data_IF_725550952851
#
_entry.id   IF_725550952851
#
_cell.length_a   1.000
_cell.length_b   1.000
_cell.length_c   1.000
_cell.angle_alpha   90.00
_cell.angle_beta   90.00
_cell.angle_gamma   90.00
#
_symmetry.space_group_name_H-M   'P 1'
#
loop_
_entity.id
_entity.type
_entity.pdbx_description
1 polymer ?
#
# COMPACT_ATOMS: atom_id res chain seq x y z
N UNK A 1 10.70 -7.71 -11.46
CA UNK A 1 10.94 -6.72 -11.47
C UNK A 1 10.08 -5.90 -10.51
N UNK A 2 10.44 -5.48 -9.83
CA UNK A 2 10.25 -4.89 -8.43
C UNK A 2 9.15 -3.75 -8.52
N UNK A 3 7.97 -4.38 -8.35
CA UNK A 3 6.54 -3.20 -8.57
C UNK A 3 5.87 -2.84 -7.45
N UNK A 4 5.58 -1.40 -7.37
CA UNK A 4 5.47 -0.10 -6.74
C UNK A 4 4.29 -0.01 -6.34
N UNK A 5 3.26 -0.03 -5.18
CA UNK A 5 1.79 0.31 -5.19
C UNK A 5 2.15 1.38 -4.23
N UNK A 6 1.75 2.43 -4.89
CA UNK A 6 1.32 3.99 -3.65
C UNK A 6 -0.23 4.20 -3.06
N UNK A 7 -0.31 4.34 -2.02
CA UNK A 7 -1.31 4.11 -1.81
C UNK A 7 -1.90 5.29 -0.43
N UNK A 8 -2.39 6.30 -1.22
CA UNK A 8 -2.74 7.85 -0.97
C UNK A 8 -4.12 7.97 -0.78
N UNK A 9 -4.39 9.73 -0.20
CA UNK A 9 -6.00 10.05 -0.41
C UNK A 9 -6.54 9.88 -1.09
N UNK A 10 -6.35 10.45 -2.51
CA UNK A 10 -6.91 10.63 -3.53
C UNK A 10 -6.34 9.43 -4.58
N UNK A 11 -5.18 8.72 -4.23
CA UNK A 11 -5.31 7.21 -5.47
C UNK A 11 -4.73 6.24 -4.70
N UNK A 12 -5.54 4.59 -5.26
CA UNK A 12 -5.17 3.63 -4.42
C UNK A 12 -5.02 2.86 -5.51
N UNK A 13 -4.11 1.50 -5.63
CA UNK A 13 -4.38 0.10 -6.70
C UNK A 13 -5.59 -0.74 -6.78
N UNK A 14 -5.96 -1.36 -7.30
CA UNK A 14 -7.06 -2.18 -6.54
C UNK A 14 -6.52 -2.92 -5.94
N UNK A 15 -7.91 -3.29 -4.54
CA UNK A 15 -7.85 -4.10 -3.57
C UNK A 15 -6.99 -5.42 -3.90
N UNK A 16 -7.32 -5.94 -5.02
CA UNK A 16 -7.14 -7.50 -5.44
C UNK A 16 -5.46 -7.48 -5.61
N UNK A 17 -5.03 -6.51 -6.41
CA UNK A 17 -3.54 -5.98 -6.70
C UNK A 17 -2.39 -6.18 -4.98
N UNK A 18 -2.84 -5.18 -4.63
CA UNK A 18 -2.39 -5.08 -3.30
C UNK A 18 -2.43 -6.39 -2.34
N UNK A 19 -3.79 -7.37 -2.24
CA UNK A 19 -3.46 -8.78 -1.66
C UNK A 19 -2.57 -9.46 -2.40
N UNK A 20 -2.85 -9.45 -3.71
CA UNK A 20 -1.71 -10.42 -4.93
C UNK A 20 -0.45 -9.97 -4.30
N UNK A 21 0.08 -9.15 -3.80
CA UNK A 21 1.28 -8.35 -3.81
C UNK A 21 1.95 -9.61 -2.45
N UNK A 22 3.78 -9.70 -3.21
CA UNK A 22 4.60 -10.35 -2.78
C UNK A 22 6.22 -10.20 -2.56
N UNK A 23 6.82 -10.99 -2.18
CA UNK A 23 8.38 -10.33 -2.09
C UNK A 23 8.98 -9.69 -3.36
N UNK A 24 8.58 -9.37 -4.37
CA UNK A 24 9.13 -8.64 -5.40
C UNK A 24 7.93 -7.21 -5.72
N UNK A 25 7.10 -6.89 -4.33
CA UNK A 25 6.61 -5.80 -3.97
C UNK A 25 6.79 -4.47 -3.14
N UNK A 26 6.84 -3.61 -3.18
CA UNK A 26 7.02 -2.71 -2.58
C UNK A 26 5.60 -1.83 -2.47
N UNK A 27 5.30 -2.09 -1.45
CA UNK A 27 3.72 -0.65 -0.77
C UNK A 27 4.01 0.18 0.16
N UNK A 28 3.85 1.40 -0.53
CA UNK A 28 4.12 2.89 -0.27
C UNK A 28 3.03 2.98 0.78
N UNK A 29 2.65 3.35 2.01
CA UNK A 29 1.37 4.11 2.83
C UNK A 29 1.49 5.55 2.61
N UNK A 30 1.10 5.94 2.33
CA UNK A 30 1.04 7.42 2.83
C UNK A 30 0.10 7.69 3.78
N UNK A 31 0.70 8.94 4.82
CA UNK A 31 0.00 8.90 5.92
C UNK A 31 -1.24 9.83 5.90
N UNK A 32 -1.45 10.30 4.42
CA UNK A 32 -2.62 10.56 4.57
C UNK A 32 -3.88 9.82 3.52
N UNK A 33 -3.49 8.71 3.48
CA UNK A 33 -4.46 7.60 3.45
C UNK A 33 -5.27 7.20 4.14
N UNK A 34 -4.89 7.64 6.01
CA UNK A 34 -6.08 7.34 6.16
C UNK A 34 -7.19 8.05 5.93
N UNK A 35 -7.11 9.15 5.49
CA UNK A 35 -8.48 9.58 4.98
C UNK A 35 -9.02 9.05 3.76
N UNK A 36 -9.19 7.90 3.36
CA UNK A 36 -9.66 7.30 2.76
C UNK A 36 -10.92 6.65 3.70
N UNK A 37 -12.38 6.60 3.01
CA UNK A 37 -13.39 6.08 3.98
C UNK A 37 -12.96 4.37 3.60
N UNK A 38 -12.20 3.76 2.53
CA UNK A 38 -11.93 2.49 2.69
C UNK A 38 -10.61 2.39 3.27
N UNK A 39 -9.61 2.75 3.83
CA UNK A 39 -8.22 2.98 4.43
C UNK A 39 -8.20 1.76 4.83
N UNK A 40 -9.11 1.01 6.44
CA UNK A 40 -9.24 -0.15 6.90
C UNK A 40 -9.19 -1.03 5.80
N UNK A 41 -9.47 -1.45 4.47
CA UNK A 41 -9.77 -2.50 3.88
C UNK A 41 -8.11 -2.48 3.16
N UNK A 42 -7.54 -1.49 2.72
CA UNK A 42 -6.05 -1.37 2.24
C UNK A 42 -5.62 -1.41 3.22
N UNK A 43 -5.53 -0.85 4.35
CA UNK A 43 -4.73 -1.31 5.57
C UNK A 43 -4.32 -3.20 5.75
N UNK A 44 -5.90 -3.84 5.82
CA UNK A 44 -5.59 -5.36 5.42
C UNK A 44 -5.41 -5.75 4.63
N UNK A 45 -5.39 -5.31 3.15
CA UNK A 45 -4.86 -6.09 2.36
C UNK A 45 -2.91 -5.95 2.09
N UNK A 46 -2.43 -4.48 2.92
CA UNK A 46 -1.47 -4.12 2.87
C UNK A 46 -0.76 -5.36 4.33
N UNK A 47 -1.68 -6.03 4.90
CA UNK A 47 -1.30 -6.71 5.73
C UNK A 47 -0.88 -8.25 5.04
N UNK A 48 -1.65 -8.38 4.33
CA UNK A 48 -1.60 -9.46 3.75
C UNK A 48 -0.79 -9.81 2.65
N UNK A 49 -0.16 -8.57 1.69
CA UNK A 49 0.90 -8.49 1.49
C UNK A 49 2.02 -8.34 2.19
N UNK A 50 2.31 -8.24 2.91
CA UNK A 50 3.70 -8.10 3.81
C UNK A 50 3.82 -9.47 4.52
N UNK A 51 2.74 -10.00 4.92
CA UNK A 51 2.71 -11.52 5.04
C UNK A 51 3.33 -12.45 3.93
N UNK A 52 2.94 -11.92 2.88
CA UNK A 52 3.39 -12.75 1.34
C UNK A 52 4.81 -12.63 0.97
N UNK A 53 5.32 -11.10 1.99
CA UNK A 53 6.73 -10.79 1.50
C UNK A 53 7.10 -9.69 1.17
N UNK A 54 6.11 -8.93 0.89
CA UNK A 54 6.02 -7.67 0.24
C UNK A 54 6.42 -6.63 1.11
N UNK A 55 7.73 -5.62 0.71
CA UNK A 55 8.14 -4.53 1.51
C UNK A 55 6.87 -3.32 1.44
N UNK A 56 6.44 -2.84 3.14
CA UNK A 56 6.08 -2.24 3.61
C UNK A 56 6.34 -1.36 4.07
N UNK A 57 6.61 0.62 3.29
CA UNK A 57 6.85 1.59 3.50
C UNK A 57 5.75 2.65 3.90
N UNK A 58 6.09 3.25 5.37
CA UNK A 58 4.55 4.25 5.65
C UNK A 58 5.61 5.17 5.71
N UNK A 59 5.11 6.30 4.55
CA UNK A 59 6.05 7.34 4.22
C UNK A 59 4.82 8.64 5.36
N UNK A 60 5.74 9.56 5.89
CA UNK A 60 5.21 10.58 6.46
C UNK A 60 5.56 12.38 5.10
N UNK A 61 5.56 12.05 4.11
CA UNK A 61 6.20 13.64 3.69
C UNK A 61 5.54 13.04 2.06
N UNK A 62 4.84 13.92 1.56
CA UNK A 62 5.27 14.33 0.03
C UNK A 62 6.99 15.31 -0.14
N UNK A 63 7.38 14.31 -1.07
CA UNK A 63 8.63 14.61 -1.40
C UNK A 63 8.75 16.18 -2.09
N UNK A 64 8.63 17.29 -1.62
CA UNK A 64 9.34 18.64 -1.98
C UNK A 64 9.87 18.28 -2.82
#
# INVERSE_FOLDING_TARGET
>A
MTTIHTIDAANAPALGDIRAAGEEAVIRVRRNATERKDFAKYWEAVGVALVRGAVVEVINREGN
#
